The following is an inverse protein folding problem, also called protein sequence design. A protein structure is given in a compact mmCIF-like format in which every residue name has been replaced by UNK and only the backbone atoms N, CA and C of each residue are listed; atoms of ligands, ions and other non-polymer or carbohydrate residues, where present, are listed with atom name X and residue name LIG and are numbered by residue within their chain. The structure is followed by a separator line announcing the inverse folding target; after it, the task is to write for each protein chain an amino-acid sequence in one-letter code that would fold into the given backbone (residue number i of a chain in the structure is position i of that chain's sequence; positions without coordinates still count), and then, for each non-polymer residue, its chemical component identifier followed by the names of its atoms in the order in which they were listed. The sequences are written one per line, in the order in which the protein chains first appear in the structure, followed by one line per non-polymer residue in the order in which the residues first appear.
data_IF_828667484944
#
_entry.id   IF_828667484944
#
_cell.length_a   1.000
_cell.length_b   1.000
_cell.length_c   1.000
_cell.angle_alpha   90.00
_cell.angle_beta   90.00
_cell.angle_gamma   90.00
#
_symmetry.space_group_name_H-M   'P 1'
#
loop_
_entity.id
_entity.type
_entity.pdbx_description
1 polymer ?
#
# COMPACT_ATOMS: atom_id res chain seq x y z
N UNK A 1 -49.81 16.13 30.12
CA UNK A 1 -49.59 14.71 31.19
C UNK A 1 -48.06 14.27 31.43
N UNK A 2 -48.05 13.56 29.87
CA UNK A 2 -46.24 12.85 30.29
C UNK A 2 -45.31 13.80 30.33
N UNK A 3 -45.53 15.15 29.91
CA UNK A 3 -44.27 16.33 29.47
C UNK A 3 -44.07 17.12 30.76
N UNK A 4 -45.09 16.82 31.55
CA UNK A 4 -45.12 17.82 32.65
C UNK A 4 -44.18 16.84 33.98
N UNK A 5 -44.96 15.71 34.28
CA UNK A 5 -44.16 14.91 34.73
C UNK A 5 -42.91 14.59 34.49
N UNK A 6 -42.57 14.77 33.30
CA UNK A 6 -40.92 14.77 33.08
C UNK A 6 -39.92 15.59 33.50
N UNK A 7 -40.62 17.16 33.27
CA UNK A 7 -40.22 18.48 33.23
C UNK A 7 -39.56 18.78 34.87
N UNK A 8 -40.88 17.93 35.88
CA UNK A 8 -40.59 17.92 37.24
C UNK A 8 -39.66 17.12 37.87
N UNK A 9 -39.94 15.85 37.31
CA UNK A 9 -38.66 14.76 37.61
C UNK A 9 -37.35 14.90 36.92
N UNK A 10 -37.01 15.81 36.08
CA UNK A 10 -36.13 16.34 35.75
C UNK A 10 -35.09 17.57 36.90
N UNK A 11 -36.39 17.91 36.63
CA UNK A 11 -36.16 19.55 38.16
C UNK A 11 -35.83 19.22 39.39
N UNK A 12 -36.36 17.79 39.69
CA UNK A 12 -35.57 17.14 40.91
C UNK A 12 -34.73 16.47 41.06
N UNK A 13 -34.22 15.84 40.01
CA UNK A 13 -32.68 15.05 39.78
C UNK A 13 -31.92 16.03 40.02
N UNK A 14 -32.05 17.31 39.30
CA UNK A 14 -30.94 18.16 38.91
C UNK A 14 -30.80 18.74 40.62
N UNK A 15 -31.66 19.24 41.05
CA UNK A 15 -31.97 19.37 42.87
C UNK A 15 -31.25 18.31 43.85
N UNK A 16 -31.30 17.38 43.81
CA UNK A 16 -30.60 16.58 44.37
C UNK A 16 -29.22 16.37 44.00
N UNK A 17 -28.71 16.02 42.65
CA UNK A 17 -27.42 16.69 42.35
C UNK A 17 -26.47 17.72 42.56
N UNK A 18 -27.61 18.75 42.74
CA UNK A 18 -26.73 19.89 43.66
C UNK A 18 -26.40 19.51 45.03
N UNK A 19 -27.68 19.11 45.84
CA UNK A 19 -26.93 18.71 47.22
C UNK A 19 -26.30 18.21 47.69
N UNK A 20 -25.82 16.82 46.96
CA UNK A 20 -24.80 15.88 47.05
C UNK A 20 -23.37 16.32 45.80
N UNK A 21 -22.91 17.02 45.83
CA UNK A 21 -21.59 17.18 45.26
C UNK A 21 -20.95 16.67 44.98
N UNK A 22 -20.09 16.04 46.03
CA UNK A 22 -19.00 14.99 46.14
C UNK A 22 -19.20 13.38 45.25
N UNK A 23 -20.12 13.04 45.30
CA UNK A 23 -20.65 12.14 44.53
C UNK A 23 -21.01 12.08 43.39
N UNK A 24 -21.90 13.22 42.79
CA UNK A 24 -22.22 13.81 41.54
C UNK A 24 -20.90 14.07 40.83
N UNK A 25 -19.98 14.61 41.35
CA UNK A 25 -18.85 15.16 40.52
C UNK A 25 -17.62 13.76 40.28
N UNK A 26 -18.29 12.31 41.59
CA UNK A 26 -17.38 11.51 40.82
C UNK A 26 -17.87 10.34 40.01
N UNK A 27 -19.15 10.74 40.11
CA UNK A 27 -20.07 9.83 39.00
C UNK A 27 -19.95 10.47 37.41
N UNK A 28 -20.09 11.81 37.25
CA UNK A 28 -19.93 12.60 36.23
C UNK A 28 -18.24 12.49 35.46
N UNK A 29 -17.02 11.81 36.56
CA UNK A 29 -15.92 12.15 36.02
C UNK A 29 -15.91 10.76 35.22
N UNK A 30 -16.15 9.65 36.35
CA UNK A 30 -16.12 8.11 35.46
C UNK A 30 -17.24 8.17 34.27
N UNK A 31 -18.08 8.83 34.51
CA UNK A 31 -18.92 8.52 32.73
C UNK A 31 -17.80 9.31 31.69
N UNK A 32 -17.38 10.09 32.00
CA UNK A 32 -17.02 11.26 31.13
C UNK A 32 -15.73 10.25 30.41
N UNK A 33 -15.27 9.81 31.63
CA UNK A 33 -13.72 9.18 31.18
C UNK A 33 -14.01 7.82 30.21
N UNK A 34 -15.15 6.97 30.90
CA UNK A 34 -16.11 5.73 29.86
C UNK A 34 -15.93 6.15 28.43
N UNK A 35 -17.05 7.31 28.11
CA UNK A 35 -17.74 7.89 27.31
C UNK A 35 -16.54 8.32 26.41
N UNK A 36 -15.18 9.15 27.02
CA UNK A 36 -14.17 9.32 26.11
C UNK A 36 -13.33 8.52 25.99
N UNK A 37 -12.94 7.64 26.82
CA UNK A 37 -12.06 6.50 26.17
C UNK A 37 -12.51 5.62 25.04
N UNK A 38 -13.81 5.15 25.48
CA UNK A 38 -14.62 4.19 24.16
C UNK A 38 -14.69 5.11 22.88
N UNK A 39 -14.77 6.37 22.91
CA UNK A 39 -14.91 7.51 21.78
C UNK A 39 -13.69 7.41 20.77
N UNK A 40 -12.21 7.52 22.19
CA UNK A 40 -11.38 7.77 21.71
C UNK A 40 -10.97 6.89 20.90
N UNK A 41 -10.84 5.48 21.60
CA UNK A 41 -10.27 4.23 20.50
C UNK A 41 -11.36 3.94 19.21
N UNK A 42 -12.85 4.30 19.64
CA UNK A 42 -13.01 4.01 18.43
C UNK A 42 -12.32 5.40 17.15
N UNK A 43 -12.43 6.01 17.42
CA UNK A 43 -11.65 7.40 16.57
C UNK A 43 -10.69 7.28 15.88
N UNK A 44 -10.17 6.76 16.60
CA UNK A 44 -8.55 6.31 16.27
C UNK A 44 -8.78 4.99 15.41
N UNK A 45 -9.73 4.10 15.86
CA UNK A 45 -10.05 2.77 15.11
C UNK A 45 -10.90 3.48 13.61
N UNK A 46 -11.73 4.13 13.46
CA UNK A 46 -12.20 4.78 11.95
C UNK A 46 -11.20 5.45 11.30
N UNK A 47 -10.23 6.22 11.96
CA UNK A 47 -9.23 6.98 11.10
C UNK A 47 -8.01 6.17 10.96
N UNK A 48 -7.47 5.19 11.24
CA UNK A 48 -6.45 3.81 10.90
C UNK A 48 -6.95 3.31 10.39
N UNK A 49 -8.45 2.78 9.94
CA UNK A 49 -8.94 1.91 9.79
C UNK A 49 -9.80 2.07 8.19
N UNK A 50 -9.95 3.02 8.43
CA UNK A 50 -11.17 3.53 7.83
C UNK A 50 -10.80 5.48 6.69
N UNK A 51 -9.44 5.39 7.12
CA UNK A 51 -9.40 6.72 6.09
C UNK A 51 -8.99 5.97 4.66
N UNK A 52 -10.20 5.76 3.90
CA UNK A 52 -10.06 5.10 2.27
C UNK A 52 -8.01 5.63 2.05
N UNK A 53 -7.33 4.84 1.39
CA UNK A 53 -6.31 4.75 0.94
C UNK A 53 -6.43 5.80 0.06
N UNK A 54 -5.63 7.09 -0.34
CA UNK A 54 -5.94 8.61 -0.85
C UNK A 54 -5.15 8.09 -2.19
N UNK A 55 -6.42 7.24 -2.93
CA UNK A 55 -6.58 6.50 -4.34
C UNK A 55 -8.18 7.03 -4.62
N UNK A 56 -8.11 6.62 -6.30
CA UNK A 56 -9.01 7.27 -7.02
C UNK A 56 -10.10 6.11 -7.23
N UNK A 57 -11.55 6.04 -6.42
CA UNK A 57 -12.20 5.07 -6.62
C UNK A 57 -12.25 3.60 -5.87
N UNK A 58 -11.31 3.59 -4.64
CA UNK A 58 -11.29 2.37 -3.83
C UNK A 58 -12.10 0.74 -4.27
N UNK A 59 -13.11 1.75 -4.21
CA UNK A 59 -14.08 0.07 -4.30
C UNK A 59 -13.85 -0.74 -5.65
N UNK A 60 -13.19 0.20 -6.49
CA UNK A 60 -12.42 -0.86 -8.11
C UNK A 60 -11.31 -1.11 -8.02
N UNK A 61 -10.44 -1.24 -6.63
CA UNK A 61 -9.16 -1.76 -6.78
C UNK A 61 -9.19 -3.08 -6.38
N UNK A 62 -8.65 -4.06 -7.02
CA UNK A 62 -8.79 -5.29 -6.20
C UNK A 62 -7.57 -5.71 -5.91
N UNK A 63 -7.11 -6.64 -5.18
CA UNK A 63 -6.06 -7.35 -4.85
C UNK A 63 -5.83 -8.92 -5.40
N UNK A 64 -5.02 -9.19 -6.09
CA UNK A 64 -4.90 -10.71 -6.61
C UNK A 64 -4.71 -11.35 -5.72
N UNK A 65 -5.31 -12.45 -5.15
CA UNK A 65 -5.07 -13.42 -3.65
C UNK A 65 -5.76 -13.01 -2.70
N UNK A 66 -6.12 -13.84 -1.84
CA UNK A 66 -7.16 -13.86 -0.57
C UNK A 66 -6.37 -13.91 0.37
N UNK A 67 -5.37 -13.98 0.91
CA UNK A 67 -4.10 -13.84 2.07
C UNK A 67 -3.13 -13.15 2.20
N UNK A 68 -3.15 -12.19 3.11
CA UNK A 68 -2.12 -11.70 3.49
C UNK A 68 -0.76 -12.95 3.57
N UNK A 69 0.10 -12.49 3.27
CA UNK A 69 1.09 -13.13 2.97
C UNK A 69 2.14 -13.30 4.37
N UNK A 70 1.68 -14.03 5.48
CA UNK A 70 2.39 -14.69 6.29
C UNK A 70 3.47 -15.05 6.77
N UNK A 71 4.40 -14.46 6.69
CA UNK A 71 5.89 -15.39 6.40
C UNK A 71 6.17 -16.97 5.60
N UNK A 72 5.68 -16.74 4.47
CA UNK A 72 5.51 -17.40 3.26
C UNK A 72 5.60 -16.62 1.69
N UNK A 73 6.87 -16.84 1.34
CA UNK A 73 6.74 -15.84 0.53
C UNK A 73 7.16 -16.71 -0.65
N UNK A 74 6.05 -17.52 -1.24
CA UNK A 74 5.83 -18.40 -2.21
C UNK A 74 4.31 -18.09 -3.11
N UNK A 75 4.57 -18.52 -4.37
CA UNK A 75 2.89 -18.47 -4.89
C UNK A 75 2.27 -18.95 -4.23
N UNK A 76 2.35 -20.61 -4.33
CA UNK A 76 1.12 -21.38 -3.53
C UNK A 76 1.20 -21.49 -2.27
N UNK A 77 0.67 -21.39 -1.41
CA UNK A 77 -0.04 -21.52 0.25
C UNK A 77 -0.47 -22.84 0.19
N UNK A 78 -0.22 -23.73 0.83
CA UNK A 78 -0.68 -24.89 1.46
C UNK A 78 -1.12 -24.14 2.44
N UNK A 79 -3.00 -24.41 2.88
CA UNK A 79 -3.16 -24.97 4.01
C UNK A 79 -3.27 -26.30 4.82
N UNK A 80 -2.95 -26.24 6.02
CA UNK A 80 -2.62 -27.62 6.78
C UNK A 80 -4.37 -28.07 6.98
N UNK A 81 -5.41 -27.46 6.11
CA UNK A 81 -6.95 -27.70 6.27
C UNK A 81 -7.19 -28.59 4.91
N UNK A 82 -6.41 -28.64 3.99
CA UNK A 82 -7.19 -29.50 2.86
C UNK A 82 -7.88 -28.81 1.89
N UNK A 83 -7.85 -27.63 2.03
CA UNK A 83 -8.69 -26.38 1.30
C UNK A 83 -7.89 -26.74 -0.49
N UNK A 84 -8.29 -26.35 -1.56
CA UNK A 84 -7.13 -26.03 -2.38
C UNK A 84 -6.07 -24.86 -1.67
N UNK A 85 -4.80 -25.23 -2.27
CA UNK A 85 -3.98 -24.12 -1.82
C UNK A 85 -4.28 -22.14 -2.31
N UNK A 86 -4.62 -21.54 -1.33
CA UNK A 86 -4.11 -20.18 -2.31
C UNK A 86 -3.01 -19.69 -2.76
N UNK A 87 -2.79 -19.36 -3.86
CA UNK A 87 -1.86 -18.53 -4.58
C UNK A 87 -2.12 -17.53 -4.38
N UNK A 88 -1.07 -16.22 -3.78
CA UNK A 88 -0.76 -15.01 -3.62
C UNK A 88 0.20 -13.95 -3.82
N UNK A 89 1.40 -14.47 -4.54
CA UNK A 89 2.48 -14.26 -5.16
C UNK A 89 2.32 -14.57 -6.61
N UNK A 90 3.29 -13.57 -7.51
CA UNK A 90 3.06 -13.99 -8.89
C UNK A 90 5.03 -13.78 -9.26
N UNK A 91 5.16 -14.20 -10.31
CA UNK A 91 6.37 -13.90 -11.14
C UNK A 91 5.61 -12.69 -12.19
N UNK A 92 7.16 -12.18 -13.09
CA UNK A 92 7.18 -11.06 -13.77
C UNK A 92 6.20 -11.65 -14.75
N UNK A 93 6.43 -12.76 -15.55
CA UNK A 93 5.70 -13.37 -16.42
C UNK A 93 4.18 -13.51 -16.69
N UNK A 94 3.72 -14.01 -15.29
CA UNK A 94 2.35 -14.29 -14.97
C UNK A 94 1.63 -12.83 -14.45
N UNK A 95 2.37 -11.96 -14.08
CA UNK A 95 1.48 -10.56 -14.39
C UNK A 95 1.64 -10.37 -15.60
N UNK A 96 3.17 -10.03 -16.60
CA UNK A 96 2.73 -9.79 -17.71
C UNK A 96 1.23 -10.51 -18.20
N UNK A 97 1.26 -12.13 -18.57
CA UNK A 97 0.37 -12.37 -18.95
C UNK A 97 -0.89 -12.12 -18.50
N UNK A 98 -1.46 -11.58 -17.06
CA UNK A 98 -2.86 -11.19 -16.64
C UNK A 98 -2.95 -10.05 -17.19
N UNK A 99 -2.01 -8.75 -17.12
CA UNK A 99 -2.24 -7.54 -17.77
C UNK A 99 -2.75 -7.48 -19.23
N UNK A 100 -2.06 -8.39 -20.00
CA UNK A 100 -2.24 -8.59 -21.37
C UNK A 100 -3.79 -9.05 -21.73
N UNK A 101 -4.22 -10.41 -20.79
CA UNK A 101 -4.76 -11.23 -21.30
C UNK A 101 -6.20 -11.27 -20.65
N UNK A 102 -6.61 -10.13 -19.49
CA UNK A 102 -7.31 -10.33 -18.31
C UNK A 102 -8.51 -8.89 -18.53
N UNK A 103 -9.55 -8.47 -19.53
CA UNK A 103 -10.12 -7.57 -20.04
C UNK A 103 -10.87 -6.96 -18.63
N UNK A 104 -11.31 -8.02 -17.86
CA UNK A 104 -11.62 -7.53 -17.02
C UNK A 104 -11.21 -6.53 -15.75
N UNK A 105 -9.91 -5.53 -16.19
CA UNK A 105 -8.84 -4.61 -15.17
C UNK A 105 -8.94 -3.66 -16.20
N UNK A 106 -9.64 -2.21 -16.03
CA UNK A 106 -9.22 -0.86 -16.78
C UNK A 106 -7.48 -1.33 -16.50
N UNK A 107 -7.04 -1.28 -15.75
CA UNK A 107 -5.28 -2.06 -15.49
C UNK A 107 -5.09 -2.88 -14.34
N UNK A 108 -3.44 -2.81 -14.42
CA UNK A 108 -3.20 -4.34 -13.69
C UNK A 108 -1.40 -3.84 -13.22
N UNK A 109 -1.57 -3.46 -12.05
CA UNK A 109 -0.43 -2.87 -11.67
C UNK A 109 0.30 -4.68 -10.68
N UNK A 110 1.79 -4.15 -10.77
CA UNK A 110 2.27 -5.39 -9.89
C UNK A 110 3.38 -4.35 -8.87
N UNK A 111 4.05 -4.88 -7.64
CA UNK A 111 4.44 -4.61 -6.41
C UNK A 111 5.39 -5.70 -6.52
N UNK A 112 6.32 -5.14 -5.21
CA UNK A 112 7.20 -6.32 -4.97
C UNK A 112 6.33 -6.68 -3.35
N UNK A 113 6.20 -7.62 -3.25
CA UNK A 113 6.21 -7.98 -1.69
C UNK A 113 7.49 -7.90 -0.88
N UNK A 114 7.14 -7.33 0.12
CA UNK A 114 7.96 -6.81 1.52
C UNK A 114 8.75 -5.94 0.39
N UNK A 115 9.66 -5.80 1.30
CA UNK A 115 10.74 -4.17 1.23
C UNK A 115 11.72 -4.14 0.26
N UNK A 116 12.71 -3.55 -0.19
CA UNK A 116 13.69 -3.71 -0.85
C UNK A 116 14.92 -2.20 0.18
N UNK A 117 15.75 -2.57 1.06
CA UNK A 117 16.55 -1.81 1.99
C UNK A 117 17.50 -1.11 0.68
N UNK A 118 17.21 -0.26 0.94
CA UNK A 118 18.26 0.77 -0.12
C UNK A 118 19.36 1.21 1.08
N UNK A 119 20.58 2.04 0.55
CA UNK A 119 21.28 3.04 1.07
C UNK A 119 21.14 3.88 0.02
N UNK A 120 21.01 5.21 0.64
CA UNK A 120 20.60 6.40 -0.58
C UNK A 120 21.62 7.33 0.26
N UNK A 121 22.06 8.32 -0.92
CA UNK A 121 22.87 9.02 -0.85
C UNK A 121 22.89 10.27 -2.23
N UNK A 122 22.68 11.17 -1.68
CA UNK A 122 22.53 12.33 -2.74
C UNK A 122 24.06 12.17 -3.70
N UNK A 123 24.75 12.15 -4.95
CA UNK A 123 25.49 12.11 -5.76
C UNK A 123 26.00 13.52 -5.62
N UNK A 124 27.37 12.92 -5.26
CA UNK A 124 28.64 13.70 -5.09
C UNK A 124 28.29 14.46 -3.72
N UNK A 125 27.52 13.98 -2.55
CA UNK A 125 27.59 13.56 -0.94
C UNK A 125 29.06 13.04 -0.50
N UNK A 126 29.65 13.66 0.24
CA UNK A 126 31.00 12.89 0.93
C UNK A 126 30.23 12.30 1.83
N UNK A 127 28.62 12.51 2.58
CA UNK A 127 28.35 11.69 3.82
C UNK A 127 27.93 10.69 3.29
N UNK A 128 28.06 9.50 4.74
CA UNK A 128 27.56 8.20 4.43
C UNK A 128 26.13 8.21 4.20
N UNK A 129 25.97 6.74 3.64
CA UNK A 129 24.20 6.93 2.50
C UNK A 129 23.46 6.35 3.93
N UNK A 130 22.30 6.72 3.94
CA UNK A 130 21.11 6.36 4.57
C UNK A 130 20.55 5.46 4.42
N UNK A 131 19.58 4.88 5.43
CA UNK A 131 18.56 3.69 5.10
C UNK A 131 17.45 4.31 4.69
N UNK A 132 17.11 3.45 3.43
CA UNK A 132 15.15 3.68 2.83
C UNK A 132 14.95 2.73 2.93
N UNK A 133 13.79 2.32 2.93
CA UNK A 133 12.78 1.32 2.49
C UNK A 133 11.99 1.69 1.34
N UNK A 134 12.92 0.88 0.18
CA UNK A 134 12.52 0.87 -1.04
C UNK A 134 11.62 -0.31 -1.34
N UNK A 135 10.74 -0.44 -2.69
CA UNK A 135 9.41 -0.87 -3.23
C UNK A 135 9.72 -0.76 -4.88
N UNK A 136 10.05 -2.17 -5.46
CA UNK A 136 10.23 -2.00 -6.61
C UNK A 136 8.25 -2.15 -7.33
N UNK A 137 8.13 -1.25 -7.97
CA UNK A 137 7.06 -1.37 -8.69
C UNK A 137 6.61 -1.05 -10.19
N UNK A 138 5.29 -1.77 -10.60
CA UNK A 138 5.52 -1.60 -12.19
C UNK A 138 5.25 -0.50 -13.10
N UNK A 139 5.27 0.29 -14.00
CA UNK A 139 5.57 1.30 -14.58
C UNK A 139 3.98 2.54 -14.43
N UNK A 140 3.05 1.35 -14.14
CA UNK A 140 1.50 1.61 -14.75
C UNK A 140 1.27 1.95 -12.89
N UNK A 141 1.64 1.60 -11.62
CA UNK A 141 1.47 1.37 -10.62
C UNK A 141 0.39 2.35 -10.20
N UNK A 142 1.04 4.29 -10.23
CA UNK A 142 0.51 5.04 -9.65
C UNK A 142 -0.72 5.62 -10.84
N UNK A 143 -0.94 5.04 -12.05
CA UNK A 143 -2.03 5.55 -12.72
C UNK A 143 -3.13 4.43 -12.45
N UNK A 144 -2.93 3.11 -12.11
CA UNK A 144 -3.79 2.31 -11.24
C UNK A 144 -4.24 2.43 -10.23
N UNK A 145 -3.19 2.57 -9.37
CA UNK A 145 -3.88 3.72 -8.21
C UNK A 145 -4.56 5.52 -8.23
N UNK A 146 -4.67 5.65 -9.33
CA UNK A 146 -5.15 6.93 -9.83
C UNK A 146 -4.69 8.32 -8.46
N UNK A 147 -3.27 7.96 -8.93
CA UNK A 147 -2.30 8.87 -7.45
C UNK A 147 -1.92 9.81 -8.66
N UNK A 148 -1.52 11.12 -8.22
CA UNK A 148 -0.92 12.17 -9.10
C UNK A 148 0.04 12.84 -8.08
N UNK A 149 1.48 13.04 -8.82
CA UNK A 149 2.67 13.40 -7.99
C UNK A 149 2.16 14.98 -6.82
N UNK A 150 2.66 15.21 -6.30
CA UNK A 150 3.36 16.41 -5.74
C UNK A 150 3.87 17.13 -6.47
N UNK A 151 4.92 16.72 -6.89
CA UNK A 151 5.80 17.46 -7.64
C UNK A 151 6.85 16.71 -8.14
N UNK A 152 6.96 17.07 -9.85
CA UNK A 152 7.41 16.30 -10.58
C UNK A 152 6.45 15.39 -11.34
N UNK A 153 6.81 14.22 -11.58
CA UNK A 153 6.29 13.06 -12.30
C UNK A 153 5.99 11.97 -11.73
N UNK A 154 5.31 11.17 -11.84
CA UNK A 154 5.32 9.35 -11.35
C UNK A 154 5.73 9.08 -12.74
N UNK A 155 5.81 7.30 -12.28
CA UNK A 155 6.07 6.17 -13.80
C UNK A 155 5.52 6.73 -14.33
N UNK A 156 5.35 6.34 -15.53
CA UNK A 156 4.39 5.40 -16.84
C UNK A 156 5.54 3.92 -17.29
N UNK A 157 4.51 3.64 -17.87
CA UNK A 157 5.45 2.05 -18.92
C UNK A 157 6.40 2.66 -19.23
N UNK A 158 6.82 3.61 -20.05
CA UNK A 158 7.66 3.74 -20.55
C UNK A 158 9.43 3.87 -19.84
N UNK A 159 9.05 4.27 -18.18
CA UNK A 159 9.62 4.27 -17.20
C UNK A 159 10.66 2.96 -17.06
N UNK A 160 9.65 1.72 -17.09
CA UNK A 160 9.46 -0.03 -16.66
C UNK A 160 9.91 -0.72 -17.65
N UNK A 161 10.88 0.01 -18.58
CA UNK A 161 11.63 -1.00 -19.72
C UNK A 161 13.02 -1.41 -19.34
N UNK A 162 13.39 -2.39 -20.29
CA UNK A 162 14.95 -2.59 -20.16
C UNK A 162 15.23 -1.82 -20.81
N UNK A 163 16.56 -1.05 -20.06
CA UNK A 163 17.56 0.34 -20.81
C UNK A 163 16.84 1.38 -20.47
N UNK A 164 15.70 1.05 -20.04
CA UNK A 164 15.11 2.82 -19.51
C UNK A 164 16.04 3.53 -18.61
N UNK A 165 16.09 4.88 -18.65
CA UNK A 165 16.90 5.48 -17.86
C UNK A 165 16.32 5.19 -16.22
N UNK A 166 17.47 4.84 -15.45
CA UNK A 166 17.09 4.82 -13.83
C UNK A 166 16.76 5.81 -13.26
N UNK A 167 15.13 5.91 -12.82
CA UNK A 167 14.48 7.06 -12.18
C UNK A 167 13.79 6.36 -11.05
N UNK A 168 13.53 7.15 -9.84
CA UNK A 168 12.96 7.06 -8.48
C UNK A 168 11.96 7.58 -8.28
N UNK A 169 10.97 7.38 -7.66
CA UNK A 169 9.61 8.46 -6.98
C UNK A 169 9.92 8.32 -5.50
N UNK A 170 9.72 9.74 -4.94
CA UNK A 170 10.15 9.90 -3.51
C UNK A 170 8.95 9.62 -2.48
N UNK A 171 8.46 8.89 -1.65
CA UNK A 171 7.73 9.23 -0.59
C UNK A 171 7.55 11.15 -0.23
N UNK A 172 5.87 11.37 0.00
CA UNK A 172 5.71 12.83 0.70
C UNK A 172 6.26 12.89 1.70
N UNK A 173 6.28 11.82 2.75
CA UNK A 173 7.19 11.49 4.40
C UNK A 173 8.14 11.74 4.18
N UNK A 174 9.07 10.91 2.96
CA UNK A 174 10.41 11.01 3.05
C UNK A 174 11.05 12.21 2.95
N UNK A 175 10.70 12.98 1.59
CA UNK A 175 10.52 14.24 1.40
C UNK A 175 10.62 15.33 2.07
N UNK A 176 9.39 14.91 3.13
CA UNK A 176 9.23 16.22 4.27
C UNK A 176 10.56 16.04 5.07
N UNK A 177 10.54 14.72 6.46
CA UNK A 177 10.99 14.62 7.25
C UNK A 177 12.50 14.30 7.26
N UNK A 178 12.99 13.49 5.99
CA UNK A 178 14.36 13.20 5.68
C UNK A 178 15.29 14.37 5.34
N UNK A 179 14.86 14.83 3.74
CA UNK A 179 15.23 15.68 2.76
C UNK A 179 14.63 17.66 3.21
N UNK A 180 13.98 17.66 4.34
CA UNK A 180 13.30 18.91 4.57
C UNK A 180 12.70 19.80 3.28
N UNK A 181 11.73 19.28 2.71
CA UNK A 181 11.14 19.31 2.00
C UNK A 181 11.44 20.14 0.47
N UNK A 182 13.05 20.02 0.47
CA UNK A 182 14.13 20.51 -0.69
C UNK A 182 12.86 19.97 -1.82
N UNK A 183 12.91 21.93 -2.23
CA UNK A 183 12.53 21.00 -3.86
C UNK A 183 13.32 20.97 -4.99
N UNK A 184 14.91 21.04 -4.76
CA UNK A 184 15.84 20.36 -5.65
C UNK A 184 16.07 19.04 -5.77
N UNK A 185 15.24 18.01 -4.77
CA UNK A 185 15.15 16.81 -4.60
C UNK A 185 14.51 16.57 -6.04
N UNK A 186 13.31 16.57 -6.86
CA UNK A 186 13.35 16.48 -8.16
C UNK A 186 14.31 16.99 -9.34
N UNK A 187 14.73 16.19 -10.07
CA UNK A 187 15.30 16.43 -10.60
C UNK A 187 17.01 16.08 -10.70
N UNK A 188 17.12 16.05 -8.94
CA UNK A 188 18.69 15.51 -8.91
C UNK A 188 18.73 13.86 -8.70
N UNK A 189 20.43 13.84 -8.77
CA UNK A 189 20.48 12.09 -9.18
C UNK A 189 21.17 11.67 -7.44
N UNK A 190 20.76 10.82 -6.97
CA UNK A 190 21.16 10.02 -6.20
C UNK A 190 21.73 8.57 -6.23
N UNK A 191 22.42 8.17 -5.61
CA UNK A 191 23.18 6.91 -5.44
C UNK A 191 22.39 6.06 -4.52
N UNK A 192 21.36 5.19 -5.27
CA UNK A 192 20.75 3.81 -4.25
C UNK A 192 21.26 2.34 -4.73
N UNK A 193 22.08 2.13 -3.61
CA UNK A 193 22.77 0.96 -3.49
C UNK A 193 24.12 0.93 -4.67
N UNK A 194 24.56 1.92 -4.88
CA UNK A 194 25.75 2.36 -5.80
C UNK A 194 25.57 2.66 -7.03
N UNK A 195 24.32 2.52 -7.49
CA UNK A 195 23.49 2.83 -8.39
C UNK A 195 23.16 4.72 -8.84
N UNK A 196 23.03 5.29 -10.05
CA UNK A 196 22.91 6.53 -10.28
C UNK A 196 21.10 6.54 -10.60
N UNK A 197 20.31 7.16 -9.27
CA UNK A 197 18.65 7.36 -10.36
C UNK A 197 18.82 8.57 -10.20
N UNK A 198 17.84 8.96 -10.87
CA UNK A 198 17.19 10.51 -10.67
C UNK A 198 16.10 10.01 -10.39
N UNK A 199 16.02 11.42 -9.49
CA UNK A 199 14.28 11.57 -8.62
C UNK A 199 13.42 11.88 -9.76
N UNK A 200 12.22 11.49 -10.03
CA UNK A 200 11.41 12.34 -10.98
C UNK A 200 10.12 12.80 -10.58
N UNK A 201 10.03 12.77 -9.58
CA UNK A 201 8.93 13.14 -8.82
C UNK A 201 8.85 12.52 -7.53
N UNK A 202 7.80 13.59 -6.75
CA UNK A 202 7.39 13.33 -5.09
C UNK A 202 5.83 12.72 -5.02
N UNK A 203 5.88 11.82 -4.68
CA UNK A 203 4.38 11.21 -4.27
C UNK A 203 3.64 11.80 -3.33
N UNK A 204 2.01 11.88 -3.58
CA UNK A 204 1.14 12.62 -2.97
C UNK A 204 0.90 12.50 -1.46
N UNK A 205 0.83 13.83 -0.81
CA UNK A 205 0.48 13.53 0.63
C UNK A 205 -0.19 12.65 1.25
N UNK A 206 0.10 11.71 2.57
CA UNK A 206 -0.82 10.89 3.01
C UNK A 206 -0.75 9.48 2.02
N UNK A 207 -0.13 9.31 0.73
CA UNK A 207 0.37 7.89 -0.06
C UNK A 207 0.84 7.32 0.54
N UNK A 208 0.89 5.75 0.80
CA UNK A 208 2.15 5.29 1.91
C UNK A 208 2.05 4.01 0.99
N UNK A 209 1.63 3.78 -0.10
CA UNK A 209 1.88 2.34 -0.79
C UNK A 209 0.40 2.31 -1.23
N UNK A 210 0.29 0.81 -1.87
CA UNK A 210 -0.88 0.10 -1.92
C UNK A 210 -0.86 -0.90 -0.54
N UNK A 211 -0.30 -1.29 0.06
CA UNK A 211 -0.02 -2.34 1.31
C UNK A 211 0.02 -1.50 2.44
N UNK A 212 -0.28 -1.68 3.26
CA UNK A 212 -0.04 -1.65 5.01
C UNK A 212 0.69 -2.34 5.65
N UNK A 213 1.95 -2.59 5.71
CA UNK A 213 2.86 -3.58 6.08
C UNK A 213 3.94 -3.55 7.55
N UNK A 214 3.94 -4.57 8.39
CA UNK A 214 4.94 -4.14 9.61
C UNK A 214 6.36 -3.86 9.46
N UNK A 215 6.64 -3.71 8.10
CA UNK A 215 7.82 -3.62 8.03
C UNK A 215 8.24 -2.45 7.63
N UNK A 216 7.47 -1.55 7.39
CA UNK A 216 7.58 -0.02 7.19
C UNK A 216 7.32 0.21 5.86
N UNK A 217 6.28 1.44 5.45
CA UNK A 217 6.36 2.28 4.51
C UNK A 217 7.22 2.45 3.10
N UNK A 218 7.13 2.31 1.68
CA UNK A 218 8.06 3.08 1.02
C UNK A 218 8.62 4.40 1.40
N UNK A 219 9.53 4.72 1.29
CA UNK A 219 10.56 5.81 1.53
C UNK A 219 10.80 5.85 -0.55
N UNK A 220 11.02 4.93 -0.89
CA UNK A 220 11.43 5.19 -2.65
C UNK A 220 10.78 4.34 -3.05
N UNK A 221 10.11 4.35 -4.25
CA UNK A 221 9.65 3.74 -5.27
C UNK A 221 10.54 3.19 -6.52
N UNK A 222 10.79 2.28 -7.05
CA UNK A 222 11.41 1.75 -8.11
C UNK A 222 10.69 1.15 -9.03
N UNK A 223 10.98 1.68 -10.29
CA UNK A 223 10.55 0.75 -11.93
C UNK A 223 11.10 -0.96 -11.27
N UNK A 224 10.20 -1.79 -11.72
CA UNK A 224 10.59 -3.11 -11.75
C UNK A 224 12.07 -3.67 -12.59
N UNK A 225 11.71 -2.53 -13.70
CA UNK A 225 12.81 -3.24 -15.20
C UNK A 225 14.25 -2.97 -14.52
N UNK A 226 14.43 -1.90 -12.92
CA UNK A 226 15.60 -1.57 -12.82
C UNK A 226 16.27 -2.55 -11.75
N UNK A 227 15.31 -3.68 -11.06
CA UNK A 227 15.74 -4.15 -10.41
C UNK A 227 17.08 -5.44 -10.63
N UNK A 228 17.11 -5.12 -11.94
CA UNK A 228 18.82 -6.22 -12.84
C UNK A 228 20.17 -5.56 -12.50
N UNK A 229 19.84 -3.96 -12.20
CA UNK A 229 20.65 -3.22 -11.93
C UNK A 229 21.31 -2.96 -10.46
N UNK A 230 20.75 -3.42 -9.62
CA UNK A 230 20.98 -3.73 -7.75
C UNK A 230 21.21 -5.34 -7.71
N UNK A 231 20.20 -6.27 -8.20
CA UNK A 231 20.64 -7.19 -7.92
C UNK A 231 21.30 -8.19 -9.04
N UNK A 232 21.85 -7.70 -10.08
CA UNK A 232 22.88 -8.30 -11.06
C UNK A 232 22.21 -9.79 -11.51
N UNK A 233 22.71 -11.16 -11.10
CA UNK A 233 22.53 -12.08 -11.20
C UNK A 233 21.41 -12.98 -10.47
N UNK A 234 21.31 -12.20 -9.41
CA UNK A 234 20.01 -12.46 -8.26
C UNK A 234 18.72 -12.14 -8.64
N UNK A 235 19.17 -10.81 -9.48
CA UNK A 235 17.30 -10.47 -9.96
C UNK A 235 15.95 -11.47 -9.58
N UNK A 236 14.63 -11.26 -9.40
CA UNK A 236 13.77 -12.23 -9.39
C UNK A 236 13.20 -11.77 -10.71
N UNK A 237 13.55 -10.78 -11.70
CA UNK A 237 12.68 -10.60 -12.55
C UNK A 237 12.98 -11.48 -13.75
N UNK A 238 14.14 -12.27 -13.71
CA UNK A 238 14.63 -12.93 -14.78
C UNK A 238 13.97 -14.03 -14.82
N UNK A 239 13.62 -14.52 -13.05
CA UNK A 239 13.75 -16.18 -12.69
C UNK A 239 11.92 -16.18 -13.01
N UNK A 240 11.93 -17.05 -13.69
CA UNK A 240 10.21 -17.54 -13.87
C UNK A 240 9.52 -18.34 -12.83
N UNK A 241 10.46 -19.04 -11.75
CA UNK A 241 9.95 -20.06 -10.87
C UNK A 241 9.95 -19.05 -9.62
N UNK A 242 10.26 -17.69 -9.31
CA UNK A 242 10.22 -16.49 -8.32
C UNK A 242 8.68 -15.97 -8.00
N UNK A 243 8.57 -16.62 -7.14
CA UNK A 243 6.93 -15.83 -6.85
C UNK A 243 7.36 -14.58 -5.62
N UNK A 244 7.09 -13.29 -6.23
CA UNK A 244 7.83 -12.09 -5.44
C UNK A 244 6.70 -11.03 -5.89
N UNK A 245 5.64 -10.80 -6.69
CA UNK A 245 5.19 -10.16 -6.78
C UNK A 245 3.69 -9.81 -6.16
N UNK A 246 3.09 -9.03 -5.96
CA UNK A 246 1.87 -8.60 -5.15
C UNK A 246 1.28 -8.28 -6.67
N UNK A 247 0.32 -8.11 -6.68
CA UNK A 247 -1.14 -7.95 -8.31
C UNK A 247 -2.14 -7.45 -7.46
N UNK A 248 -2.37 -5.51 -7.99
CA UNK A 248 -3.34 -5.09 -7.59
C UNK A 248 -3.76 -4.57 -9.28
N UNK A 249 -5.16 -4.40 -9.44
CA UNK A 249 -5.65 -4.47 -10.68
C UNK A 249 -6.95 -3.10 -10.39
N UNK A 250 -7.11 -2.62 -10.95
CA UNK A 250 -8.57 -1.39 -11.17
C UNK A 250 -9.36 -2.60 -11.93
N UNK A 251 -10.43 -2.65 -11.52
CA UNK A 251 -11.47 -3.56 -12.02
C UNK A 251 -12.29 -2.78 -12.86
N UNK A 252 -13.11 -3.10 -14.20
CA UNK A 252 -13.92 -1.97 -14.82
C UNK A 252 -15.47 -2.24 -14.05
N UNK A 253 -16.47 -1.41 -14.38
CA UNK A 253 -17.69 -1.01 -13.85
C UNK A 253 -18.16 -2.10 -14.38
N UNK A 254 -19.54 -3.29 -13.19
CA UNK A 254 -19.75 -4.41 -13.81
C UNK A 254 -19.04 -5.48 -13.77
N UNK A 255 -17.61 -5.59 -13.43
CA UNK A 255 -17.10 -6.58 -13.61
C UNK A 255 -17.54 -7.83 -12.01
N UNK A 256 -17.83 -9.09 -12.78
CA UNK A 256 -18.15 -9.86 -11.48
C UNK A 256 -16.85 -10.52 -10.72
N UNK A 257 -17.28 -11.07 -9.16
CA UNK A 257 -15.41 -11.45 -8.75
C UNK A 257 -15.20 -12.90 -9.13
N UNK A 258 -16.25 -13.67 -9.10
CA UNK A 258 -16.16 -14.83 -9.27
C UNK A 258 -15.71 -15.20 -10.99
N UNK A 259 -16.39 -14.62 -11.79
CA UNK A 259 -16.12 -14.63 -13.23
C UNK A 259 -14.51 -14.39 -13.08
N UNK A 260 -14.13 -12.79 -12.86
CA UNK A 260 -12.91 -12.99 -12.88
C UNK A 260 -11.99 -13.26 -12.49
N UNK A 261 -12.22 -14.17 -10.93
CA UNK A 261 -11.35 -15.06 -10.74
C UNK A 261 -10.96 -16.53 -11.62
N UNK A 262 -12.04 -16.70 -11.69
CA UNK A 262 -12.07 -18.25 -12.76
C UNK A 262 -11.23 -17.88 -14.35
N UNK A 263 -11.33 -16.93 -14.58
CA UNK A 263 -10.21 -16.37 -15.35
C UNK A 263 -8.88 -16.52 -15.38
N UNK A 264 -8.56 -15.15 -14.18
CA UNK A 264 -7.37 -15.55 -13.78
C UNK A 264 -6.68 -16.85 -13.18
N UNK A 265 -7.58 -17.91 -12.57
CA UNK A 265 -6.80 -19.27 -12.58
C UNK A 265 -7.14 -20.02 -13.82
N UNK A 266 -7.74 -19.63 -14.44
CA UNK A 266 -7.67 -20.70 -15.81
C UNK A 266 -6.09 -19.95 -16.62
N UNK A 267 -5.92 -19.18 -16.60
CA UNK A 267 -4.45 -18.25 -17.42
C UNK A 267 -3.21 -18.58 -16.50
N UNK A 268 -3.42 -18.49 -14.95
CA UNK A 268 -2.52 -18.90 -14.24
C UNK A 268 -2.36 -20.96 -14.36
N UNK A 269 -3.41 -21.34 -14.80
CA UNK A 269 -3.06 -23.62 -14.89
C UNK A 269 -2.53 -23.33 -16.08
N UNK A 270 -2.93 -22.70 -17.17
CA UNK A 270 -1.95 -22.64 -18.31
C UNK A 270 -0.66 -21.92 -18.35
N UNK A 271 -0.15 -21.18 -17.62
CA UNK A 271 0.98 -20.69 -17.69
C UNK A 271 1.57 -21.90 -16.77
N UNK A 272 1.23 -22.00 -15.75
CA UNK A 272 2.00 -23.28 -15.06
C UNK A 272 2.18 -24.24 -15.83
N UNK A 273 1.07 -24.61 -16.34
CA UNK A 273 1.68 -26.20 -17.58
C UNK A 273 2.40 -25.87 -18.60
N UNK A 274 2.74 -25.00 -19.15
CA UNK A 274 3.65 -24.39 -20.38
C UNK A 274 4.74 -24.14 -19.44
N UNK A 275 5.09 -23.89 -18.46
CA UNK A 275 6.51 -22.91 -18.02
C UNK A 275 7.34 -24.08 -16.56
N UNK A 276 6.44 -24.98 -16.06
CA UNK A 276 7.11 -25.81 -15.19
C UNK A 276 7.27 -27.57 -15.48
N UNK A 277 6.80 -27.45 -17.06
CA UNK A 277 7.50 -28.89 -17.19
C UNK A 277 8.64 -29.26 -17.84
#
# INVERSE_FOLDING_TARGET
MWLESLVQDLRYALRQLRKSPGFTVTAVLTLALGIGATTAIFTLVQQVMLQSLPVTRPDQLWRIGDRPHCCNWTGYSQDNEGKPGDWNLFPWEAYKLFRANTPGFQDLAALQAGNAPLAVRHAGSAGPAETANGEFVSGNFFQTLGVSAWRGRLFVDADDQEGAPPVAVMSFHAWQEKYGSDPTVVGSTYQINGRAFTIIGVAPAGFVGATIVDWGMPDIWLPLATEPLMLGTTARIKDTRVDWLDLIGRVRSGTQPKALEAQLQSELHGWLASHLA
#
